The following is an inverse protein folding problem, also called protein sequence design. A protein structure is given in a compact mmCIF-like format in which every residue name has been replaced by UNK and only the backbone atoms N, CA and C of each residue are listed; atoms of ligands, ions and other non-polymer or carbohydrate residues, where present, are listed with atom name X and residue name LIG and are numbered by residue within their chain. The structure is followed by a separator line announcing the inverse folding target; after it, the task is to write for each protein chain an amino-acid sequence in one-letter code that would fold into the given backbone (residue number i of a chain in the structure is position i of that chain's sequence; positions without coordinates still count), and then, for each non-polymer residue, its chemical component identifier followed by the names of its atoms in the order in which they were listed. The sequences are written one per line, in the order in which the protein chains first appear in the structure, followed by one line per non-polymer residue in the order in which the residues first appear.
data_IF_058625930563
#
_entry.id   IF_058625930563
#
_cell.length_a   1.000
_cell.length_b   1.000
_cell.length_c   1.000
_cell.angle_alpha   90.00
_cell.angle_beta   90.00
_cell.angle_gamma   90.00
#
_symmetry.space_group_name_H-M   'P 1'
#
loop_
_entity.id
_entity.type
_entity.pdbx_description
1 polymer ?
#
# COMPACT_ATOMS: atom_id res chain seq x y z
N UNK A 1 -14.51 -3.82 -16.39
CA UNK A 1 -15.02 -2.60 -16.21
C UNK A 1 -13.64 -1.24 -16.35
N UNK A 2 -12.30 -1.58 -16.21
CA UNK A 2 -11.02 -1.14 -16.85
C UNK A 2 -10.79 -1.04 -18.20
N UNK A 3 -11.51 -2.14 -19.18
CA UNK A 3 -11.40 -1.83 -20.49
C UNK A 3 -12.05 -0.93 -20.83
N UNK A 4 -13.33 -0.60 -20.24
CA UNK A 4 -14.19 0.08 -20.72
C UNK A 4 -14.00 1.60 -20.21
N UNK A 5 -13.09 2.12 -19.28
CA UNK A 5 -12.68 3.26 -19.10
C UNK A 5 -11.56 3.36 -19.82
N UNK A 6 -10.55 2.57 -20.06
CA UNK A 6 -9.57 3.05 -21.28
C UNK A 6 -9.89 3.37 -22.32
N UNK A 7 -11.04 2.42 -22.95
CA UNK A 7 -11.63 2.49 -24.21
C UNK A 7 -11.92 4.26 -24.29
N UNK A 8 -13.11 4.45 -23.58
CA UNK A 8 -13.82 5.81 -23.79
C UNK A 8 -12.25 7.08 -23.21
N UNK A 9 -11.31 6.50 -22.57
CA UNK A 9 -10.28 7.41 -22.57
C UNK A 9 -9.77 7.59 -24.12
N UNK A 10 -9.18 6.58 -24.25
CA UNK A 10 -9.14 6.54 -25.99
C UNK A 10 -9.73 7.52 -27.29
N UNK A 11 -10.83 7.67 -26.78
CA UNK A 11 -11.86 8.00 -27.67
C UNK A 11 -12.08 9.41 -27.54
N UNK A 12 -12.15 10.16 -26.27
CA UNK A 12 -11.86 11.35 -25.94
C UNK A 12 -10.36 11.66 -26.01
N UNK A 13 -9.43 11.20 -26.51
CA UNK A 13 -8.25 11.84 -26.13
C UNK A 13 -8.16 12.01 -27.77
N UNK A 14 -8.45 11.04 -28.72
CA UNK A 14 -8.41 11.53 -30.26
C UNK A 14 -9.32 12.01 -30.67
N UNK A 15 -10.81 12.42 -30.15
CA UNK A 15 -11.56 13.41 -30.50
C UNK A 15 -11.19 14.83 -29.75
N UNK A 16 -10.19 15.08 -28.68
CA UNK A 16 -9.75 16.15 -28.10
C UNK A 16 -8.68 16.72 -29.15
N UNK A 17 -8.05 16.13 -29.26
CA UNK A 17 -6.83 16.27 -30.60
C UNK A 17 -7.47 16.93 -31.69
N UNK A 18 -8.67 16.08 -32.36
CA UNK A 18 -8.97 16.85 -33.40
C UNK A 18 -9.78 17.63 -33.83
N UNK A 19 -10.59 18.05 -32.81
CA UNK A 19 -11.38 19.45 -32.33
C UNK A 19 -10.52 20.51 -32.12
N UNK A 20 -9.28 20.28 -31.68
CA UNK A 20 -8.26 21.12 -31.39
C UNK A 20 -7.62 22.03 -32.38
N UNK A 21 -7.92 21.19 -33.51
CA UNK A 21 -7.57 21.58 -35.11
C UNK A 21 -8.33 22.00 -36.26
N UNK A 22 -9.67 22.28 -35.60
CA UNK A 22 -10.86 22.87 -36.23
C UNK A 22 -11.62 23.74 -35.48
N UNK A 23 -11.15 24.89 -35.30
CA UNK A 23 -11.60 26.32 -34.49
C UNK A 23 -12.48 26.12 -33.34
N UNK A 24 -13.08 25.29 -32.90
CA UNK A 24 -13.27 24.51 -31.76
C UNK A 24 -12.72 24.30 -30.58
N UNK A 25 -11.95 24.84 -30.01
CA UNK A 25 -10.73 24.89 -29.18
C UNK A 25 -10.93 24.52 -27.98
N UNK A 26 -12.31 24.87 -27.28
CA UNK A 26 -13.75 24.74 -26.54
C UNK A 26 -13.75 23.78 -25.83
N UNK A 27 -14.07 22.68 -27.12
CA UNK A 27 -14.48 21.39 -27.24
C UNK A 27 -13.97 20.47 -27.35
N UNK A 28 -12.36 20.72 -27.81
CA UNK A 28 -11.18 20.06 -27.12
C UNK A 28 -10.81 20.26 -26.25
N UNK A 29 -11.19 21.11 -25.18
CA UNK A 29 -10.38 21.24 -23.93
C UNK A 29 -11.67 20.20 -23.22
N UNK A 30 -12.62 20.46 -23.46
CA UNK A 30 -14.31 19.90 -22.50
C UNK A 30 -13.56 18.02 -22.92
N UNK A 31 -13.49 17.79 -23.96
CA UNK A 31 -12.76 16.49 -24.24
C UNK A 31 -11.65 15.77 -23.27
N UNK A 32 -10.11 16.93 -23.77
CA UNK A 32 -9.11 16.37 -22.88
C UNK A 32 -9.62 16.49 -21.09
N UNK A 33 -10.27 17.26 -20.53
CA UNK A 33 -10.67 17.30 -19.11
C UNK A 33 -11.67 15.94 -18.57
N UNK A 34 -12.70 15.66 -19.70
CA UNK A 34 -13.35 14.31 -19.68
C UNK A 34 -12.28 12.93 -19.80
N UNK A 35 -11.38 13.27 -20.78
CA UNK A 35 -9.67 12.03 -20.40
C UNK A 35 -9.20 11.99 -19.02
N UNK A 36 -9.13 13.25 -19.11
CA UNK A 36 -8.49 12.90 -17.00
C UNK A 36 -9.61 13.14 -16.39
N UNK A 37 -10.15 12.81 -16.11
CA UNK A 37 -11.81 12.62 -15.01
C UNK A 37 -11.68 10.54 -15.47
N UNK A 38 -11.73 10.43 -16.42
CA UNK A 38 -12.25 8.55 -16.78
C UNK A 38 -10.48 7.78 -16.51
N UNK A 39 -9.60 8.57 -16.41
CA UNK A 39 -8.28 7.88 -16.07
C UNK A 39 -7.94 8.02 -14.36
N UNK A 40 -8.78 9.36 -14.28
CA UNK A 40 -8.42 9.26 -12.27
C UNK A 40 -9.22 8.45 -11.82
N UNK A 41 -10.60 8.49 -12.09
CA UNK A 41 -11.26 7.04 -12.09
C UNK A 41 -10.95 5.87 -12.06
N UNK A 42 -10.02 5.79 -13.41
CA UNK A 42 -9.26 4.22 -13.80
C UNK A 42 -8.29 4.17 -12.55
N UNK A 43 -7.58 4.80 -11.80
CA UNK A 43 -6.57 4.67 -10.78
C UNK A 43 -6.62 4.51 -9.88
N UNK A 44 -8.40 4.44 -9.16
CA UNK A 44 -8.69 3.77 -8.27
C UNK A 44 -8.94 2.59 -7.94
N UNK A 45 -8.32 1.70 -7.00
CA UNK A 45 -8.05 0.28 -6.58
C UNK A 45 -9.57 0.21 -6.29
N UNK A 46 -10.00 -0.83 -7.67
CA UNK A 46 -11.63 -1.44 -7.41
C UNK A 46 -11.48 -2.68 -6.61
N UNK A 47 -11.04 -2.91 -5.80
CA UNK A 47 -11.05 -4.37 -5.24
C UNK A 47 -12.44 -4.64 -5.02
N UNK A 48 -12.94 -5.25 -5.43
CA UNK A 48 -14.32 -5.90 -5.52
C UNK A 48 -14.60 -7.14 -4.94
N UNK A 49 -14.89 -6.55 -3.50
CA UNK A 49 -14.66 -7.78 -2.99
C UNK A 49 -15.26 -9.17 -3.51
N UNK A 50 -14.86 -10.74 -3.88
CA UNK A 50 -15.76 -11.51 -4.37
C UNK A 50 -16.66 -12.07 -3.85
N UNK A 51 -17.30 -13.51 -4.52
CA UNK A 51 -18.45 -13.90 -3.41
C UNK A 51 -17.69 -14.82 -2.76
N UNK A 52 -17.56 -15.19 -1.38
CA UNK A 52 -17.06 -16.50 -0.63
C UNK A 52 -17.58 -17.64 -1.23
N UNK A 53 -16.34 -18.96 -1.59
CA UNK A 53 -16.81 -19.84 -1.95
C UNK A 53 -16.69 -20.67 -0.64
N UNK A 54 -17.71 -21.67 0.11
CA UNK A 54 -18.01 -22.25 1.15
C UNK A 54 -17.94 -23.61 0.66
N UNK A 55 -17.88 -23.66 -0.75
CA UNK A 55 -18.03 -25.29 -0.79
C UNK A 55 -17.36 -26.22 0.07
N UNK A 56 -16.37 -25.97 0.26
CA UNK A 56 -15.80 -27.24 1.50
C UNK A 56 -15.96 -26.85 2.73
N UNK A 57 -16.97 -26.37 3.30
CA UNK A 57 -17.36 -26.48 4.50
C UNK A 57 -18.70 -27.03 4.94
N UNK A 58 -19.00 -27.63 6.15
CA UNK A 58 -20.02 -28.27 6.66
C UNK A 58 -21.06 -27.22 6.52
N UNK A 59 -22.47 -27.87 6.01
CA UNK A 59 -23.61 -26.78 5.82
C UNK A 59 -23.76 -26.29 6.78
N UNK A 60 -23.42 -26.00 7.80
CA UNK A 60 -24.01 -25.30 9.18
C UNK A 60 -23.27 -24.19 9.39
N UNK A 61 -21.57 -24.39 9.59
CA UNK A 61 -20.77 -23.69 9.53
C UNK A 61 -20.69 -22.61 7.95
N UNK A 62 -20.97 -23.39 6.93
CA UNK A 62 -20.86 -22.42 5.70
C UNK A 62 -22.15 -21.05 5.98
N UNK A 63 -23.60 -21.39 6.15
CA UNK A 63 -24.30 -20.38 6.26
C UNK A 63 -24.04 -19.16 7.38
N UNK A 64 -23.22 -19.69 8.02
CA UNK A 64 -22.72 -18.50 9.67
C UNK A 64 -21.52 -17.74 8.68
N UNK A 65 -20.70 -18.75 8.13
CA UNK A 65 -19.33 -18.19 7.54
C UNK A 65 -20.29 -17.30 6.25
N UNK A 66 -21.14 -17.31 5.39
CA UNK A 66 -21.83 -16.41 4.29
C UNK A 66 -22.05 -15.08 5.43
N UNK A 67 -23.20 -15.51 6.28
CA UNK A 67 -23.69 -13.93 7.40
C UNK A 67 -22.49 -13.44 7.24
N UNK A 68 -21.32 -13.66 8.41
CA UNK A 68 -20.24 -12.76 8.67
C UNK A 68 -19.21 -12.18 7.66
N UNK A 69 -19.43 -12.98 6.42
CA UNK A 69 -18.87 -12.30 5.09
C UNK A 69 -19.86 -11.45 4.73
N UNK A 70 -20.63 -11.67 4.44
CA UNK A 70 -21.48 -10.28 4.04
C UNK A 70 -21.68 -9.43 5.25
N UNK A 71 -21.79 -9.20 6.58
CA UNK A 71 -21.85 -8.58 7.18
C UNK A 71 -20.41 -8.20 7.09
N UNK A 72 -19.50 -8.56 6.67
CA UNK A 72 -18.16 -7.87 6.88
C UNK A 72 -17.53 -7.06 5.84
N UNK A 73 -18.41 -7.54 4.50
CA UNK A 73 -18.27 -6.50 3.35
C UNK A 73 -19.42 -5.62 3.44
N UNK A 74 -19.96 -5.43 3.57
CA UNK A 74 -21.26 -3.98 4.44
C UNK A 74 -20.26 -3.13 5.51
N UNK A 75 -20.26 -3.64 6.15
CA UNK A 75 -19.38 -2.80 7.01
C UNK A 75 -17.82 -2.27 6.57
N UNK A 76 -17.35 -3.22 5.42
CA UNK A 76 -16.05 -2.39 4.60
C UNK A 76 -16.56 -1.44 3.47
N UNK A 77 -17.82 -1.68 3.18
CA UNK A 77 -18.40 -0.42 2.25
C UNK A 77 -18.90 0.63 2.83
N UNK A 78 -19.22 0.61 4.27
CA UNK A 78 -19.67 1.49 5.24
C UNK A 78 -18.80 2.60 5.57
N UNK A 79 -17.36 2.06 5.74
CA UNK A 79 -16.73 3.08 6.10
C UNK A 79 -15.93 3.71 5.27
N UNK A 80 -15.50 2.77 3.93
CA UNK A 80 -15.29 3.19 2.84
C UNK A 80 -16.08 4.62 2.03
N UNK A 81 -17.01 4.46 1.81
CA UNK A 81 -17.92 5.38 1.81
C UNK A 81 -17.76 6.75 2.58
N UNK A 82 -17.55 6.54 4.26
CA UNK A 82 -17.54 7.63 4.98
C UNK A 82 -16.02 8.51 4.61
N UNK A 83 -14.93 7.16 4.34
CA UNK A 83 -13.84 8.04 4.01
C UNK A 83 -14.01 8.48 2.76
N UNK A 84 -14.68 8.77 2.04
CA UNK A 84 -14.76 9.48 0.84
C UNK A 84 -15.30 10.84 0.97
N UNK A 85 -16.91 10.75 1.94
CA UNK A 85 -17.55 11.73 2.16
C UNK A 85 -16.93 12.50 2.97
N UNK A 86 -16.66 11.99 4.24
CA UNK A 86 -15.52 13.04 5.54
C UNK A 86 -14.62 13.99 4.75
N UNK A 87 -15.07 15.42 5.12
CA UNK A 87 -14.37 16.61 4.82
C UNK A 87 -12.90 16.50 5.39
N UNK A 88 -12.53 15.90 6.66
CA UNK A 88 -11.57 16.33 7.41
C UNK A 88 -10.46 14.95 6.48
N UNK A 89 -9.79 15.48 5.87
CA UNK A 89 -8.80 14.94 4.75
C UNK A 89 -7.60 14.37 5.83
N UNK A 90 -7.51 14.21 7.24
CA UNK A 90 -6.46 13.66 8.05
C UNK A 90 -6.78 12.15 8.60
N UNK A 91 -8.72 12.27 8.96
CA UNK A 91 -9.31 11.49 8.83
C UNK A 91 -9.56 10.38 8.20
N UNK A 92 -10.01 11.10 6.98
CA UNK A 92 -10.28 10.29 5.44
C UNK A 92 -8.71 9.75 5.15
N UNK A 93 -7.60 9.92 5.30
CA UNK A 93 -6.16 9.52 5.40
C UNK A 93 -6.17 7.99 6.20
N UNK A 94 -5.92 8.13 7.51
CA UNK A 94 -6.48 7.40 8.27
C UNK A 94 -7.67 6.35 7.98
N UNK A 95 -8.54 6.58 7.80
CA UNK A 95 -9.55 5.55 7.46
C UNK A 95 -9.11 4.62 6.19
N UNK A 96 -8.54 5.36 5.17
CA UNK A 96 -8.06 5.02 4.32
C UNK A 96 -6.50 3.91 4.84
N UNK A 97 -6.21 3.94 5.81
CA UNK A 97 -5.15 2.72 6.55
C UNK A 97 -6.23 1.88 6.50
N UNK A 98 -6.65 2.00 7.52
CA UNK A 98 -8.09 1.06 8.15
C UNK A 98 -8.07 0.10 7.05
N UNK A 99 -8.97 0.67 6.30
CA UNK A 99 -9.52 0.16 5.05
C UNK A 99 -8.39 -1.03 4.69
N UNK A 100 -7.62 -0.15 4.16
CA UNK A 100 -6.12 -1.34 3.38
C UNK A 100 -5.92 -2.34 4.47
N UNK A 101 -5.66 -2.69 5.95
CA UNK A 101 -6.04 -3.45 6.78
C UNK A 101 -7.26 -4.77 6.96
N UNK A 102 -8.07 -3.87 7.24
CA UNK A 102 -9.62 -4.44 6.58
C UNK A 102 -9.54 -5.63 5.03
N UNK A 103 -9.17 -4.94 4.19
CA UNK A 103 -8.96 -5.71 2.89
C UNK A 103 -8.63 -6.49 3.02
N UNK A 104 -7.18 -6.60 3.93
CA UNK A 104 -5.84 -7.96 3.21
C UNK A 104 -6.83 -8.82 4.61
N UNK A 105 -7.27 -8.77 5.62
CA UNK A 105 -7.60 -9.96 6.00
C UNK A 105 -8.85 -10.42 5.53
N UNK A 106 -10.22 -9.47 4.90
CA UNK A 106 -10.71 -9.84 3.84
C UNK A 106 -10.70 -10.84 2.65
N UNK A 107 -9.60 -10.15 2.26
CA UNK A 107 -8.99 -11.09 0.83
C UNK A 107 -8.16 -12.16 1.58
N UNK A 108 -7.75 -12.72 2.60
CA UNK A 108 -6.75 -13.39 3.47
C UNK A 108 -8.31 -14.74 3.70
N UNK A 109 -9.48 -14.03 4.67
CA UNK A 109 -10.67 -15.31 4.70
C UNK A 109 -11.46 -15.76 3.46
N UNK A 110 -11.43 -14.94 2.28
CA UNK A 110 -12.01 -14.94 1.18
C UNK A 110 -10.96 -16.05 0.69
N UNK A 111 -9.93 -16.84 0.63
CA UNK A 111 -9.07 -17.57 0.30
C UNK A 111 -8.93 -18.70 1.42
N UNK A 112 -9.33 -18.42 2.55
CA UNK A 112 -9.61 -19.53 3.61
C UNK A 112 -10.99 -19.04 4.21
N UNK A 113 -12.07 -19.94 3.91
CA UNK A 113 -13.31 -19.85 4.33
C UNK A 113 -13.58 -20.07 5.89
N UNK A 114 -12.71 -21.33 6.43
CA UNK A 114 -12.71 -21.86 7.24
C UNK A 114 -12.44 -21.15 8.51
N UNK A 115 -11.35 -20.10 8.07
CA UNK A 115 -10.64 -18.83 9.25
C UNK A 115 -11.63 -17.64 9.35
N UNK A 116 -12.87 -17.59 8.67
CA UNK A 116 -14.05 -16.44 8.64
C UNK A 116 -14.17 -16.56 10.79
N UNK A 117 -14.86 -17.46 11.08
CA UNK A 117 -15.08 -17.49 12.66
C UNK A 117 -13.97 -17.09 13.62
N UNK A 118 -12.70 -17.37 13.49
CA UNK A 118 -11.65 -16.62 13.90
C UNK A 118 -11.54 -15.10 13.37
N UNK A 119 -11.99 -14.24 12.72
CA UNK A 119 -12.27 -13.25 12.16
C UNK A 119 -13.70 -12.74 12.88
N UNK A 120 -14.49 -13.32 13.53
CA UNK A 120 -15.23 -13.20 14.51
C UNK A 120 -15.52 -11.39 15.21
N UNK A 121 -14.50 -11.44 15.65
CA UNK A 121 -13.77 -10.07 17.16
C UNK A 121 -13.85 -8.94 16.11
N UNK A 122 -13.00 -9.20 14.93
CA UNK A 122 -12.84 -8.10 13.79
C UNK A 122 -13.88 -7.77 13.35
N UNK A 123 -14.74 -8.52 13.04
CA UNK A 123 -15.74 -8.77 11.76
C UNK A 123 -17.14 -8.14 12.77
N UNK A 124 -17.58 -8.33 13.72
CA UNK A 124 -19.00 -7.94 14.90
C UNK A 124 -18.40 -6.68 15.61
N UNK A 125 -17.07 -6.33 16.06
CA UNK A 125 -16.06 -5.50 17.15
C UNK A 125 -16.25 -4.01 16.32
N UNK A 126 -14.65 -4.60 15.54
CA UNK A 126 -13.89 -4.10 15.70
C UNK A 126 -14.11 -2.71 14.35
N UNK A 127 -14.92 -3.54 13.42
CA UNK A 127 -15.04 -3.29 11.86
C UNK A 127 -16.57 -2.42 12.17
N UNK A 128 -17.60 -2.98 12.83
CA UNK A 128 -19.20 -2.94 13.15
C UNK A 128 -19.05 -1.12 13.90
N UNK A 129 -17.91 -1.07 14.89
CA UNK A 129 -17.56 -0.03 15.77
C UNK A 129 -16.68 0.80 14.86
N UNK A 130 -16.25 1.13 14.10
CA UNK A 130 -15.50 1.90 12.93
C UNK A 130 -16.33 2.56 12.41
N UNK A 131 -17.36 1.70 11.87
CA UNK A 131 -18.80 2.26 10.58
C UNK A 131 -19.24 3.08 11.63
N UNK A 132 -20.07 2.75 12.51
CA UNK A 132 -20.68 3.24 13.71
C UNK A 132 -20.15 4.92 14.11
N UNK A 133 -18.92 4.73 14.26
CA UNK A 133 -17.96 5.96 14.81
C UNK A 133 -18.12 7.01 13.46
N UNK A 134 -17.57 6.19 12.32
CA UNK A 134 -17.33 7.30 11.22
C UNK A 134 -19.00 7.90 10.48
N UNK A 135 -19.97 7.50 10.79
CA UNK A 135 -21.35 7.85 10.54
C UNK A 135 -21.96 8.91 11.68
N UNK A 136 -21.60 8.89 12.93
CA UNK A 136 -21.91 9.84 13.83
C UNK A 136 -20.83 10.95 13.66
N UNK A 137 -19.65 10.62 13.23
CA UNK A 137 -18.60 12.07 12.81
C UNK A 137 -19.22 12.56 11.44
N UNK A 138 -19.98 12.14 10.51
CA UNK A 138 -20.42 12.45 9.10
C UNK A 138 -21.31 13.62 9.59
N UNK A 139 -22.63 12.39 10.59
CA UNK A 139 -23.94 13.31 11.06
C UNK A 139 -23.34 14.74 11.90
N UNK A 140 -22.32 14.91 11.98
CA UNK A 140 -22.08 15.97 12.87
C UNK A 140 -21.38 16.76 12.02
N UNK A 141 -20.69 16.20 11.19
CA UNK A 141 -20.04 17.33 9.38
C UNK A 141 -21.18 17.85 8.75
N UNK A 142 -22.78 17.18 9.01
CA UNK A 142 -23.68 17.27 8.23
C UNK A 142 -24.19 18.54 8.96
N UNK A 143 -24.56 18.41 10.25
CA UNK A 143 -25.20 19.32 10.80
C UNK A 143 -24.58 21.13 10.48
N UNK A 144 -23.41 21.01 10.47
CA UNK A 144 -22.89 22.40 9.71
C UNK A 144 -22.36 23.23 11.23
N UNK A 145 -22.64 22.82 11.95
CA UNK A 145 -23.00 23.21 13.47
C UNK A 145 -21.21 23.45 14.07
N UNK A 146 -20.16 24.75 14.22
CA UNK A 146 -19.30 24.46 14.56
C UNK A 146 -19.05 25.07 15.73
N UNK A 147 -19.64 24.28 16.72
CA UNK A 147 -19.88 24.82 18.76
C UNK A 147 -18.38 24.23 19.41
N UNK A 148 -17.94 24.75 20.03
CA UNK A 148 -17.06 23.88 21.00
C UNK A 148 -17.44 22.39 21.19
N UNK A 149 -18.69 22.23 21.61
CA UNK A 149 -19.06 20.99 22.30
C UNK A 149 -18.68 19.74 20.69
N UNK A 150 -19.53 20.44 19.60
CA UNK A 150 -19.20 19.74 18.66
C UNK A 150 -18.15 19.27 18.02
N UNK A 151 -17.02 20.29 18.05
CA UNK A 151 -15.87 20.00 17.83
C UNK A 151 -15.04 19.26 18.59
N UNK A 152 -15.41 19.20 19.90
CA UNK A 152 -14.23 18.20 20.93
C UNK A 152 -15.27 16.86 20.75
N UNK A 153 -16.24 16.70 20.41
CA UNK A 153 -16.83 15.52 20.10
C UNK A 153 -16.34 14.65 18.78
N UNK A 154 -16.18 15.83 17.75
CA UNK A 154 -15.43 15.39 16.53
C UNK A 154 -14.26 14.48 16.80
N UNK A 155 -13.30 14.80 17.31
CA UNK A 155 -11.59 15.13 17.50
C UNK A 155 -11.76 13.97 18.52
N UNK A 156 -12.84 13.83 19.74
CA UNK A 156 -12.97 12.28 20.16
C UNK A 156 -13.06 11.25 19.52
N UNK A 157 -14.23 11.38 18.73
CA UNK A 157 -14.57 10.40 17.59
C UNK A 157 -13.23 9.42 16.76
N UNK A 158 -12.70 10.76 16.35
CA UNK A 158 -11.46 11.13 15.58
C UNK A 158 -10.20 10.21 16.29
N UNK A 159 -9.93 10.50 17.69
CA UNK A 159 -8.70 9.87 18.14
C UNK A 159 -9.38 8.60 18.37
N UNK A 160 -10.23 8.07 18.77
CA UNK A 160 -10.97 6.61 18.81
C UNK A 160 -10.83 5.72 17.79
N UNK A 161 -10.71 6.72 16.43
CA UNK A 161 -10.62 6.07 15.37
C UNK A 161 -9.29 5.48 14.86
N UNK A 162 -8.19 6.55 14.97
CA UNK A 162 -7.09 6.33 15.05
C UNK A 162 -6.36 5.46 15.69
N UNK A 163 -6.92 5.02 17.04
CA UNK A 163 -6.47 3.87 17.91
C UNK A 163 -7.14 2.36 17.08
N UNK A 164 -8.08 2.44 16.45
CA UNK A 164 -8.71 1.15 16.14
C UNK A 164 -7.35 0.73 14.94
N UNK A 165 -6.78 1.27 14.55
CA UNK A 165 -5.29 0.75 13.94
C UNK A 165 -4.42 -0.57 14.23
N UNK A 166 -4.14 -0.15 15.44
CA UNK A 166 -3.62 -1.41 16.40
C UNK A 166 -4.16 -2.07 16.64
N UNK A 167 -5.69 -1.97 17.30
CA UNK A 167 -6.13 -2.92 16.95
C UNK A 167 -6.53 -3.81 15.73
N UNK A 168 -6.83 -3.36 14.57
CA UNK A 168 -7.02 -4.21 13.54
C UNK A 168 -5.79 -4.89 13.01
N UNK A 169 -4.74 -4.30 13.13
CA UNK A 169 -2.87 -4.89 12.91
C UNK A 169 -3.42 -6.51 13.98
N UNK A 170 -3.26 -5.96 15.11
CA UNK A 170 -3.39 -6.90 16.37
C UNK A 170 -4.36 -8.38 15.91
N UNK A 171 -5.47 -8.02 15.85
CA UNK A 171 -6.53 -9.22 15.19
C UNK A 171 -5.98 -9.73 14.27
N UNK A 172 -6.00 -9.21 13.15
CA UNK A 172 -5.13 -9.78 11.76
C UNK A 172 -4.02 -10.59 12.16
N UNK A 173 -2.77 -10.12 13.04
CA UNK A 173 -1.92 -10.99 13.44
C UNK A 173 -2.03 -12.51 14.17
N UNK A 174 -3.12 -12.26 14.87
CA UNK A 174 -3.76 -13.12 15.42
C UNK A 174 -4.03 -14.21 15.07
N UNK A 175 -5.13 -13.70 14.12
CA UNK A 175 -5.30 -14.59 12.52
C UNK A 175 -4.52 -15.29 12.10
N UNK A 176 -3.55 -15.06 11.14
CA UNK A 176 -1.93 -15.67 10.77
C UNK A 176 -1.56 -16.62 11.81
N UNK A 177 -1.15 -15.84 13.13
CA UNK A 177 -0.37 -16.99 14.06
C UNK A 177 -0.46 -17.96 14.03
N UNK A 178 -2.25 -18.37 14.45
CA UNK A 178 -2.62 -19.41 14.78
C UNK A 178 -2.62 -20.42 13.23
N UNK A 179 -2.52 -19.99 12.25
CA UNK A 179 -2.35 -20.60 10.52
C UNK A 179 -0.98 -21.18 10.74
N UNK A 180 0.16 -20.27 10.72
CA UNK A 180 1.18 -20.25 10.70
C UNK A 180 2.25 -21.80 12.23
N UNK A 181 0.87 -21.75 13.41
CA UNK A 181 1.25 -22.61 13.82
C UNK A 181 1.02 -24.10 13.64
N UNK A 182 -0.31 -24.04 12.92
CA UNK A 182 -1.24 -25.45 12.47
C UNK A 182 -0.01 -26.00 11.38
N UNK A 183 0.75 -25.10 10.37
CA UNK A 183 1.65 -25.22 9.43
C UNK A 183 3.34 -25.73 9.95
N UNK A 184 3.32 -25.39 11.25
CA UNK A 184 4.81 -25.38 11.62
C UNK A 184 4.17 -27.31 11.98
N UNK A 185 3.18 -27.74 12.60
CA UNK A 185 2.96 -28.53 13.18
C UNK A 185 2.93 -29.57 11.84
N UNK A 186 2.41 -29.37 10.89
CA UNK A 186 2.20 -29.59 9.74
C UNK A 186 3.86 -30.56 9.07
N UNK A 187 4.33 -29.41 9.02
CA UNK A 187 5.86 -29.69 8.32
C UNK A 187 6.69 -30.31 9.32
N UNK A 188 6.40 -30.39 10.57
CA UNK A 188 7.42 -31.32 11.75
C UNK A 188 7.06 -32.30 11.30
N UNK A 189 5.60 -32.74 11.58
CA UNK A 189 5.29 -34.05 10.96
C UNK A 189 5.65 -34.85 9.89
N UNK A 190 5.46 -33.73 8.61
CA UNK A 190 6.47 -33.83 7.45
C UNK A 190 7.83 -34.80 7.44
N UNK A 191 8.30 -34.02 8.15
CA UNK A 191 9.43 -33.74 8.31
C UNK A 191 10.53 -35.46 9.06
N UNK A 192 9.34 -35.64 10.12
CA UNK A 192 9.06 -36.73 10.98
C UNK A 192 9.17 -38.24 10.02
N UNK A 193 8.05 -38.12 9.01
CA UNK A 193 7.70 -38.81 8.18
C UNK A 193 9.36 -38.95 7.06
N UNK A 194 9.48 -38.20 6.09
CA UNK A 194 10.81 -37.97 5.60
C UNK A 194 12.09 -38.25 6.23
N UNK A 195 12.46 -37.98 7.29
CA UNK A 195 13.46 -38.48 8.23
C UNK A 195 13.23 -40.32 8.05
N UNK A 196 12.13 -40.91 8.43
CA UNK A 196 11.36 -42.14 9.02
C UNK A 196 11.71 -43.33 7.30
N UNK A 197 11.41 -42.47 6.05
CA UNK A 197 11.65 -42.71 4.88
C UNK A 197 13.25 -42.82 4.53
N UNK A 198 14.10 -42.36 5.24
CA UNK A 198 15.65 -41.97 5.11
C UNK A 198 15.93 -41.59 3.89
N UNK A 199 15.00 -39.88 3.80
CA UNK A 199 15.25 -38.90 3.51
C UNK A 199 15.59 -37.61 3.98
N UNK A 200 17.12 -37.77 4.36
CA UNK A 200 18.10 -36.86 5.29
C UNK A 200 17.73 -35.49 4.68
N UNK A 201 17.01 -34.95 4.87
CA UNK A 201 16.88 -32.61 4.44
C UNK A 201 18.68 -32.40 4.75
N UNK A 202 19.33 -32.22 4.03
CA UNK A 202 21.24 -31.78 4.30
C UNK A 202 21.04 -29.96 4.76
N UNK A 203 19.89 -29.97 5.24
CA UNK A 203 20.18 -28.08 5.95
C UNK A 203 20.26 -28.23 7.03
N UNK A 204 20.98 -28.92 7.40
CA UNK A 204 21.08 -29.06 9.20
C UNK A 204 22.02 -27.98 9.49
N UNK A 205 22.88 -27.44 8.22
CA UNK A 205 23.79 -25.97 8.57
C UNK A 205 23.61 -24.79 9.38
N UNK A 206 22.15 -24.93 8.92
CA UNK A 206 21.25 -23.16 9.43
C UNK A 206 20.81 -23.51 11.03
N UNK A 207 20.77 -24.13 12.08
CA UNK A 207 20.21 -23.68 13.29
C UNK A 207 20.59 -22.35 13.73
N UNK A 208 19.69 -21.69 12.83
CA UNK A 208 19.10 -20.15 13.52
C UNK A 208 18.42 -20.73 15.09
N UNK A 209 18.47 -19.73 15.95
CA UNK A 209 17.62 -19.69 16.65
C UNK A 209 16.52 -20.17 16.40
N UNK A 210 15.36 -20.15 17.87
CA UNK A 210 14.37 -20.49 16.67
C UNK A 210 13.80 -19.12 17.01
N UNK A 211 12.70 -19.05 15.88
CA UNK A 211 13.02 -17.62 14.92
C UNK A 211 11.62 -17.16 16.51
N UNK A 212 12.06 -15.81 17.40
CA UNK A 212 11.01 -15.70 18.60
C UNK A 212 10.26 -14.34 17.27
N UNK A 213 9.13 -15.30 17.16
CA UNK A 213 8.18 -14.01 16.84
C UNK A 213 7.79 -12.63 17.46
N UNK A 214 9.08 -11.82 17.46
CA UNK A 214 8.71 -10.64 18.47
C UNK A 214 6.94 -9.98 18.20
N UNK A 215 6.24 -10.20 19.45
CA UNK A 215 4.78 -10.10 19.50
C UNK A 215 4.88 -8.52 19.26
N UNK A 216 5.63 -7.75 19.57
CA UNK A 216 5.47 -6.49 19.60
C UNK A 216 5.96 -5.29 18.32
N UNK A 217 5.70 -6.43 17.25
CA UNK A 217 6.08 -5.52 15.81
C UNK A 217 5.66 -5.68 14.85
N UNK A 218 3.76 -4.88 14.85
CA UNK A 218 3.13 -4.86 13.91
C UNK A 218 3.85 -3.56 12.49
N UNK A 219 3.83 -3.72 11.41
CA UNK A 219 4.00 -2.91 10.16
C UNK A 219 3.73 -1.20 10.85
N UNK A 220 4.75 -0.51 10.77
CA UNK A 220 4.80 0.79 11.17
C UNK A 220 3.49 1.34 11.20
N UNK A 221 2.50 1.69 12.12
CA UNK A 221 1.62 2.29 12.61
C UNK A 221 2.08 4.07 11.44
N UNK A 222 1.01 4.17 10.60
CA UNK A 222 0.87 5.16 9.54
C UNK A 222 0.10 6.11 10.02
N UNK A 223 -0.36 6.05 11.15
CA UNK A 223 -1.27 7.01 11.73
C UNK A 223 -0.40 8.06 12.38
N UNK A 224 -1.36 9.12 12.35
CA UNK A 224 -0.18 10.69 13.01
C UNK A 224 -0.71 10.36 14.59
N UNK A 225 0.55 9.73 14.93
CA UNK A 225 0.90 9.86 16.73
C UNK A 225 2.15 9.62 17.00
N UNK A 226 2.70 11.13 17.24
CA UNK A 226 3.71 11.65 18.83
C UNK A 226 4.82 10.39 18.72
N UNK A 227 5.67 10.64 18.11
CA UNK A 227 7.18 9.52 18.37
C UNK A 227 7.71 10.20 19.75
N UNK A 228 8.08 9.25 20.60
CA UNK A 228 8.76 8.94 21.14
C UNK A 228 9.69 8.46 21.20
N UNK A 229 11.68 9.01 22.00
CA UNK A 229 12.17 8.96 21.62
C UNK A 229 12.75 7.73 22.53
N UNK A 230 13.69 6.58 22.24
CA UNK A 230 14.37 5.34 23.25
C UNK A 230 15.50 5.97 23.03
N UNK A 231 16.08 6.58 24.68
CA UNK A 231 17.58 6.62 24.89
C UNK A 231 18.48 5.79 24.18
N UNK A 232 19.38 6.12 23.54
CA UNK A 232 20.72 5.38 24.01
C UNK A 232 21.29 5.35 24.66
N UNK A 233 21.49 3.63 24.98
CA UNK A 233 22.83 2.84 26.10
C UNK A 233 23.64 1.74 25.30
N UNK A 234 24.64 2.17 25.09
CA UNK A 234 25.47 0.92 25.18
C UNK A 234 26.07 0.29 24.02
N UNK A 235 26.58 -0.27 23.00
CA UNK A 235 28.37 -0.10 23.80
C UNK A 235 29.06 -1.00 22.34
N UNK A 236 30.41 -0.40 22.38
CA UNK A 236 30.98 -0.42 20.77
C UNK A 236 32.00 -1.82 21.42
N UNK A 237 31.56 -2.90 20.65
CA UNK A 237 32.74 -4.45 20.12
C UNK A 237 32.96 -4.30 18.85
N UNK A 238 34.18 -3.57 19.01
CA UNK A 238 35.30 -3.95 17.21
C UNK A 238 36.05 -4.95 17.24
N UNK A 239 35.70 -6.34 16.40
CA UNK A 239 36.17 -7.19 16.10
C UNK A 239 36.00 -7.22 14.98
N UNK A 240 37.07 -7.05 13.59
CA UNK A 240 37.84 -7.91 12.40
C UNK A 240 37.73 -7.85 11.59
N UNK A 241 38.69 -6.86 10.89
CA UNK A 241 39.00 -6.79 9.72
C UNK A 241 39.72 -7.99 9.06
N UNK A 242 39.00 -8.44 8.27
CA UNK A 242 40.41 -9.09 7.57
C UNK A 242 39.57 -9.18 5.45
N UNK A 243 40.35 -8.48 4.94
CA UNK A 243 39.65 -8.45 3.25
C UNK A 243 39.65 -10.08 2.80
N UNK A 244 38.83 -10.21 2.20
CA UNK A 244 38.15 -10.82 1.05
C UNK A 244 38.05 -10.10 -0.11
N UNK A 245 38.37 -10.46 -1.70
CA UNK A 245 37.94 -9.65 -2.46
C UNK A 245 36.93 -9.44 -2.90
N UNK A 246 36.49 -8.29 -3.68
CA UNK A 246 35.23 -8.17 -3.82
C UNK A 246 34.12 -8.83 -5.17
N UNK A 247 33.51 -9.29 -4.28
CA UNK A 247 32.31 -10.01 -4.86
C UNK A 247 31.11 -8.98 -4.46
N UNK A 248 30.88 -8.36 -4.92
CA UNK A 248 30.11 -6.73 -4.70
C UNK A 248 28.89 -8.02 -4.68
N UNK A 249 27.96 -8.18 -3.42
CA UNK A 249 27.10 -8.78 -2.99
C UNK A 249 25.82 -7.42 -3.37
N UNK A 250 25.13 -8.11 -4.11
CA UNK A 250 24.04 -6.58 -4.84
C UNK A 250 23.42 -6.89 -2.97
N UNK A 251 23.49 -5.67 -2.23
CA UNK A 251 22.93 -5.68 -1.41
C UNK A 251 21.25 -5.55 -1.06
N UNK A 252 20.56 -6.70 -0.97
CA UNK A 252 19.22 -6.11 -1.13
C UNK A 252 18.26 -4.99 -0.76
N UNK A 253 17.10 -4.39 -1.33
CA UNK A 253 16.73 -3.06 -0.82
C UNK A 253 16.45 -3.49 1.05
N UNK A 254 16.44 -2.98 1.90
CA UNK A 254 16.21 -2.78 3.08
C UNK A 254 14.57 -2.83 2.81
N UNK A 255 13.41 -3.50 3.09
CA UNK A 255 12.12 -3.95 3.12
C UNK A 255 11.53 -2.39 3.75
N UNK A 256 11.84 -1.70 4.91
CA UNK A 256 11.58 -0.89 5.17
C UNK A 256 11.72 0.76 3.74
N UNK A 257 12.91 0.88 3.43
CA UNK A 257 12.69 1.42 2.68
C UNK A 257 12.24 1.23 0.94
N UNK A 258 12.17 0.07 0.51
CA UNK A 258 11.78 -0.67 -0.65
C UNK A 258 10.18 0.30 -1.06
N UNK A 259 9.59 0.82 -0.52
CA UNK A 259 8.92 1.47 -1.15
C UNK A 259 9.35 2.89 -1.42
N UNK A 260 9.94 3.68 -0.16
CA UNK A 260 10.53 5.23 -0.78
C UNK A 260 10.97 5.12 -2.21
N UNK A 261 11.87 3.85 -2.23
CA UNK A 261 13.08 3.70 -3.67
C UNK A 261 12.65 3.56 -4.38
N UNK A 262 11.13 3.08 -4.64
CA UNK A 262 10.66 2.88 -5.61
C UNK A 262 9.72 3.91 -6.05
N UNK A 263 9.12 4.81 -4.91
CA UNK A 263 8.71 5.96 -5.23
C UNK A 263 9.71 6.99 -6.07
N UNK A 264 10.81 7.10 -5.34
CA UNK A 264 11.71 8.26 -6.07
C UNK A 264 12.16 7.85 -7.56
N UNK A 265 12.43 6.59 -7.86
CA UNK A 265 12.51 5.86 -9.15
C UNK A 265 11.22 5.92 -10.05
N UNK A 266 10.23 5.95 -9.41
CA UNK A 266 8.69 6.36 -10.60
C UNK A 266 8.66 7.91 -10.78
N UNK A 267 9.30 9.01 -9.07
CA UNK A 267 9.69 10.55 -9.61
C UNK A 267 10.22 10.73 -10.64
N UNK A 268 11.65 10.65 -10.13
CA UNK A 268 13.06 10.51 -11.27
C UNK A 268 12.74 10.35 -12.89
N UNK A 269 12.25 8.93 -12.85
CA UNK A 269 11.30 8.37 -14.17
C UNK A 269 10.31 9.47 -15.05
N UNK A 270 8.97 9.51 -14.04
CA UNK A 270 8.61 10.63 -14.76
C UNK A 270 8.84 11.95 -15.28
N UNK A 271 9.53 12.85 -14.17
CA UNK A 271 10.22 13.71 -14.32
C UNK A 271 10.99 14.13 -15.29
N UNK A 272 12.29 12.80 -15.69
CA UNK A 272 12.82 13.06 -16.70
C UNK A 272 11.94 12.89 -18.25
N UNK A 273 10.81 12.34 -18.23
CA UNK A 273 10.01 11.80 -19.51
C UNK A 273 8.98 13.58 -19.65
N UNK A 274 8.67 13.88 -18.70
CA UNK A 274 7.75 14.84 -18.70
C UNK A 274 8.35 16.38 -18.82
N UNK A 275 9.54 16.43 -18.04
CA UNK A 275 10.30 17.62 -17.39
C UNK A 275 11.67 17.36 -17.83
N UNK A 276 12.27 16.40 -18.96
CA UNK A 276 13.12 16.21 -19.11
C UNK A 276 14.36 17.30 -19.80
N UNK A 277 13.55 18.01 -20.90
CA UNK A 277 14.02 18.76 -21.62
C UNK A 277 14.55 20.60 -20.83
N UNK A 278 13.85 20.60 -19.96
CA UNK A 278 14.42 21.30 -18.61
C UNK A 278 16.06 20.99 -17.91
N UNK A 279 15.83 19.76 -17.48
CA UNK A 279 16.67 18.69 -16.63
C UNK A 279 16.14 18.91 -15.44
N UNK A 280 15.15 18.77 -15.10
CA UNK A 280 14.06 19.03 -13.96
C UNK A 280 14.95 17.32 -12.65
N UNK A 281 14.72 16.79 -13.58
CA UNK A 281 15.02 15.32 -13.13
C UNK A 281 16.82 15.25 -12.98
N UNK A 282 17.65 15.67 -13.16
CA UNK A 282 19.44 16.57 -13.16
C UNK A 282 19.22 17.24 -11.83
N UNK A 283 18.30 18.29 -11.38
CA UNK A 283 18.33 18.98 -10.64
C UNK A 283 17.55 17.90 -8.78
N UNK A 284 16.59 17.41 -9.20
CA UNK A 284 15.72 16.31 -8.47
C UNK A 284 16.88 15.22 -7.78
N UNK A 285 18.15 15.32 -8.19
CA UNK A 285 19.24 14.40 -8.19
C UNK A 285 20.65 14.92 -7.64
N UNK A 286 20.19 16.12 -6.95
CA UNK A 286 21.24 17.18 -6.87
C UNK A 286 22.26 17.44 -7.68
N UNK A 287 22.26 17.20 -9.26
CA UNK A 287 23.07 17.30 -9.78
C UNK A 287 23.28 18.60 -10.90
N UNK A 288 23.35 19.74 -9.95
CA UNK A 288 22.91 21.18 -10.48
C UNK A 288 23.01 21.35 -11.45
N UNK A 289 25.05 21.07 -11.61
CA UNK A 289 25.93 21.74 -12.88
C UNK A 289 25.21 21.21 -14.15
N UNK A 290 24.82 19.95 -14.28
CA UNK A 290 24.06 18.93 -15.00
C UNK A 290 22.11 19.62 -15.40
N UNK A 291 21.73 20.19 -14.40
CA UNK A 291 20.28 20.44 -14.32
C UNK A 291 21.03 21.83 -15.05
N UNK A 292 21.75 22.66 -14.82
CA UNK A 292 22.29 24.28 -15.65
C UNK A 292 22.51 23.57 -17.31
N UNK A 293 23.22 22.71 -17.19
CA UNK A 293 23.59 22.14 -18.72
C UNK A 293 22.34 22.34 -19.74
N UNK A 294 21.33 21.62 -18.87
CA UNK A 294 20.41 20.98 -19.57
C UNK A 294 19.29 22.35 -20.03
N UNK A 295 18.91 23.50 -18.98
CA UNK A 295 18.47 24.46 -19.21
C UNK A 295 18.87 25.55 -20.43
N UNK A 296 20.46 25.57 -20.14
CA UNK A 296 20.98 26.31 -21.20
C UNK A 296 20.96 25.78 -22.96
N UNK A 297 20.73 24.54 -22.82
CA UNK A 297 20.76 23.46 -24.37
C UNK A 297 18.95 23.01 -24.80
N UNK A 298 18.61 23.59 -24.07
CA UNK A 298 16.74 23.31 -23.67
C UNK A 298 16.76 23.72 -25.56
N UNK A 299 16.87 24.69 -25.92
CA UNK A 299 16.37 24.96 -27.61
C UNK A 299 17.10 23.78 -28.66
N UNK A 300 18.50 23.42 -28.63
CA UNK A 300 18.81 22.31 -28.88
C UNK A 300 18.27 21.10 -29.45
N UNK A 301 16.89 20.72 -28.36
CA UNK A 301 15.92 19.23 -28.47
C UNK A 301 16.73 18.51 -28.10
N UNK A 302 18.06 18.47 -28.27
CA UNK A 302 19.18 17.08 -27.13
C UNK A 302 18.87 16.54 -26.34
N UNK A 303 18.51 17.49 -24.80
CA UNK A 303 18.01 17.23 -23.95
C UNK A 303 17.11 16.65 -23.83
N UNK A 304 15.82 16.88 -24.82
CA UNK A 304 14.47 16.69 -24.65
C UNK A 304 15.21 14.49 -25.15
N UNK A 305 15.80 14.39 -26.27
CA UNK A 305 15.85 13.03 -26.72
C UNK A 305 16.56 12.18 -25.44
N UNK A 306 17.61 12.86 -24.68
CA UNK A 306 18.91 12.60 -23.82
C UNK A 306 17.59 11.90 -22.18
N UNK A 307 16.52 13.21 -22.02
CA UNK A 307 15.82 12.69 -20.96
C UNK A 307 15.02 11.78 -20.99
N UNK A 308 14.21 11.45 -22.27
CA UNK A 308 13.45 10.25 -22.51
C UNK A 308 14.07 8.83 -22.42
N UNK A 309 15.22 9.05 -22.88
CA UNK A 309 16.04 7.49 -22.76
C UNK A 309 16.71 7.06 -21.25
N UNK A 310 16.96 8.42 -20.78
CA UNK A 310 17.19 7.95 -19.32
C UNK A 310 15.62 7.85 -18.20
N UNK A 311 14.67 8.41 -18.72
CA UNK A 311 13.66 8.62 -17.85
C UNK A 311 13.12 6.51 -18.31
N UNK A 312 13.30 6.13 -19.72
CA UNK A 312 12.82 4.97 -19.66
C UNK A 312 14.26 4.24 -19.05
N UNK A 313 15.45 4.41 -19.06
CA UNK A 313 16.70 3.56 -18.40
C UNK A 313 16.05 3.50 -16.88
N UNK A 314 15.81 4.27 -15.95
CA UNK A 314 15.05 4.35 -14.61
C UNK A 314 13.58 3.62 -14.49
N UNK A 315 12.75 3.78 -15.65
CA UNK A 315 11.12 2.83 -15.26
C UNK A 315 12.36 1.84 -15.32
N UNK A 316 12.97 0.91 -16.27
CA UNK A 316 13.36 -0.43 -15.99
C UNK A 316 14.74 -1.24 -15.55
N UNK A 317 15.17 -0.03 -14.66
CA UNK A 317 15.98 -0.25 -13.76
C UNK A 317 15.81 -1.14 -12.32
N UNK A 318 15.91 -2.14 -12.08
CA UNK A 318 16.04 -3.02 -11.08
C UNK A 318 15.85 -2.10 -10.03
N UNK A 319 14.69 -2.30 -8.41
CA UNK A 319 14.68 -1.39 -7.60
C UNK A 319 16.12 -1.47 -7.04
N UNK A 320 16.93 -2.60 -6.88
CA UNK A 320 17.78 -2.68 -5.95
C UNK A 320 18.99 -2.13 -6.50
N UNK A 321 19.16 -2.19 -8.22
CA UNK A 321 20.34 -1.29 -8.97
C UNK A 321 19.94 0.31 -8.46
N UNK A 322 18.85 0.70 -8.44
CA UNK A 322 18.47 1.69 -8.14
C UNK A 322 18.96 2.61 -6.98
N UNK A 323 18.45 1.72 -5.90
CA UNK A 323 19.09 2.25 -4.59
C UNK A 323 20.17 2.44 -4.56
N UNK A 324 21.60 1.28 -4.81
CA UNK A 324 23.03 0.95 -4.99
C UNK A 324 23.67 2.38 -6.08
N UNK A 325 22.98 3.06 -6.63
CA UNK A 325 23.25 4.03 -7.56
C UNK A 325 22.85 5.35 -7.27
N UNK A 326 21.44 5.42 -7.28
CA UNK A 326 20.95 6.44 -6.79
C UNK A 326 20.18 6.79 -5.83
N UNK A 327 19.80 6.30 -4.82
CA UNK A 327 19.44 6.38 -3.54
C UNK A 327 20.42 6.42 -2.15
N UNK A 328 21.20 5.68 -2.49
CA UNK A 328 22.17 5.54 -1.46
C UNK A 328 23.48 7.03 -1.73
#
# INVERSE_FOLDING_TARGET
MRNICGLLALIFGMGGIYALTHEAGWAGLAMMAAMGISLYNGQRPQKQIRKLDVSQLAEMQAAAALEDWEKARLDYDRVETARRKIRDSQLSQQLALMQQEAARLLNYVEKHPERIAAANRFIHYYQDRAAGLCEQYMELEDTKLETSQVRQVKAQLKETLVSFDEAYNAEFTKIINNQLLDMEAELTVMKQSLEAEGIHDNAQKRTGEPVEINVQGGPPSTGIGRKKTPKRSGAVTKVGQRGLENVREKIATPDNLRKSVLMQKLIMSALAIVLGALGAHKFYQGKTKWGIAYVVLFWTLIPTFVSIVEGIRYFFMPVDDFYEQYYR
#
